data_IF_279551873418
#
_entry.id   IF_279551873418
#
_cell.length_a   1.000
_cell.length_b   1.000
_cell.length_c   1.000
_cell.angle_alpha   90.00
_cell.angle_beta   90.00
_cell.angle_gamma   90.00
#
_symmetry.space_group_name_H-M   'P 1'
#
loop_
_entity.id
_entity.type
_entity.pdbx_description
1 polymer ?
#
# COMPACT_ATOMS: atom_id res chain seq x y z
N UNK A 1 -56.05 -29.05 -73.02
CA UNK A 1 -54.93 -29.40 -72.15
C UNK A 1 -54.30 -28.66 -71.80
N UNK A 2 -53.90 -28.53 -70.34
CA UNK A 2 -53.11 -27.31 -69.45
C UNK A 2 -53.03 -25.93 -69.17
N UNK A 3 -54.33 -25.88 -68.43
CA UNK A 3 -54.35 -24.59 -67.45
C UNK A 3 -52.51 -24.09 -67.01
N UNK A 4 -52.91 -22.50 -66.96
CA UNK A 4 -51.69 -21.73 -66.36
C UNK A 4 -52.08 -21.14 -65.01
N UNK A 5 -50.82 -20.72 -64.46
CA UNK A 5 -50.33 -20.46 -63.58
C UNK A 5 -51.16 -19.96 -61.89
N UNK A 6 -50.89 -20.62 -61.17
CA UNK A 6 -50.99 -19.89 -59.70
C UNK A 6 -49.92 -20.02 -59.01
N UNK A 7 -49.40 -18.66 -58.75
CA UNK A 7 -48.97 -18.09 -57.21
C UNK A 7 -48.42 -18.97 -56.16
N UNK A 8 -46.96 -18.66 -55.82
CA UNK A 8 -46.48 -18.81 -54.55
C UNK A 8 -46.52 -17.60 -53.86
N UNK A 9 -46.80 -18.31 -52.42
CA UNK A 9 -47.18 -17.45 -50.95
C UNK A 9 -45.66 -16.64 -50.96
N UNK A 10 -46.06 -15.59 -50.65
CA UNK A 10 -44.42 -14.44 -49.34
C UNK A 10 -45.21 -15.47 -48.03
N UNK A 11 -43.80 -15.94 -47.64
CA UNK A 11 -43.84 -16.21 -46.32
C UNK A 11 -42.56 -15.37 -45.52
N UNK A 12 -43.06 -14.81 -44.58
CA UNK A 12 -41.94 -13.87 -43.71
C UNK A 12 -40.71 -14.61 -42.64
N UNK A 13 -39.77 -14.01 -43.04
CA UNK A 13 -38.75 -13.90 -41.80
C UNK A 13 -37.90 -12.81 -41.71
N UNK A 14 -38.36 -12.25 -40.93
CA UNK A 14 -37.50 -10.53 -40.50
C UNK A 14 -36.82 -11.35 -39.01
N UNK A 15 -35.07 -11.59 -39.79
CA UNK A 15 -34.37 -12.26 -38.84
C UNK A 15 -33.96 -10.63 -37.74
N UNK A 16 -34.36 -11.13 -36.49
CA UNK A 16 -33.74 -10.30 -34.95
C UNK A 16 -32.80 -11.13 -34.84
N UNK A 17 -31.30 -10.83 -35.46
CA UNK A 17 -29.60 -11.40 -34.34
C UNK A 17 -29.66 -10.25 -33.50
N UNK A 18 -30.56 -10.76 -32.26
CA UNK A 18 -30.14 -10.31 -30.90
C UNK A 18 -28.83 -10.61 -30.53
N UNK A 19 -28.45 -9.85 -30.79
CA UNK A 19 -26.78 -9.37 -30.71
C UNK A 19 -26.32 -9.18 -28.95
N UNK A 20 -26.24 -10.30 -28.38
CA UNK A 20 -25.75 -10.19 -26.95
C UNK A 20 -24.85 -9.36 -26.29
N UNK A 21 -25.10 -8.66 -26.21
CA UNK A 21 -23.94 -7.56 -25.33
C UNK A 21 -23.46 -8.22 -24.19
N UNK A 22 -22.25 -9.18 -23.83
CA UNK A 22 -21.39 -9.48 -22.88
C UNK A 22 -21.45 -8.41 -22.53
N UNK A 23 -21.68 -7.90 -21.41
CA UNK A 23 -21.21 -6.83 -20.33
C UNK A 23 -19.80 -6.84 -19.77
N UNK A 24 -19.19 -6.30 -19.62
CA UNK A 24 -17.91 -6.51 -19.19
C UNK A 24 -17.72 -7.30 -17.61
N UNK A 25 -18.30 -7.35 -17.35
CA UNK A 25 -19.01 -7.36 -15.68
C UNK A 25 -18.79 -8.79 -15.04
N UNK A 26 -18.43 -10.25 -15.48
CA UNK A 26 -18.41 -11.24 -15.29
C UNK A 26 -16.84 -11.31 -14.39
N UNK A 27 -16.07 -10.20 -14.42
CA UNK A 27 -14.73 -10.46 -13.55
C UNK A 27 -14.96 -9.22 -12.31
N UNK A 28 -15.58 -8.32 -12.67
CA UNK A 28 -15.33 -6.91 -11.75
C UNK A 28 -16.34 -7.69 -10.34
N UNK A 29 -15.14 -7.53 -8.95
CA UNK A 29 -15.65 -7.80 -8.05
C UNK A 29 -17.39 -7.24 -8.13
N UNK A 30 -18.39 -7.37 -7.21
CA UNK A 30 -19.21 -7.38 -6.44
C UNK A 30 -19.24 -6.26 -5.86
N UNK A 31 -20.83 -4.87 -5.85
CA UNK A 31 -19.98 -3.86 -4.53
C UNK A 31 -19.48 -3.99 -3.57
N UNK A 32 -20.13 -5.41 -2.90
CA UNK A 32 -20.06 -5.50 -1.37
C UNK A 32 -18.76 -5.73 -1.42
N UNK A 33 -18.13 -6.70 -2.23
CA UNK A 33 -16.36 -6.98 -1.90
C UNK A 33 -15.37 -6.61 -2.31
N UNK A 34 -15.69 -5.00 -3.39
CA UNK A 34 -15.30 -4.39 -3.84
C UNK A 34 -15.05 -3.41 -2.07
N UNK A 35 -16.07 -2.94 -2.04
CA UNK A 35 -15.91 -1.95 -0.64
C UNK A 35 -15.35 -2.85 0.64
N UNK A 36 -16.05 -4.08 0.85
CA UNK A 36 -14.43 -5.20 1.73
C UNK A 36 -13.09 -4.74 1.84
N UNK A 37 -12.93 -4.91 0.05
CA UNK A 37 -11.15 -4.81 -0.04
C UNK A 37 -11.11 -3.53 0.11
N UNK A 38 -11.76 -2.93 -0.13
CA UNK A 38 -11.17 -0.90 0.18
C UNK A 38 -10.96 -0.49 1.96
N UNK A 39 -11.92 -0.99 2.41
CA UNK A 39 -11.81 -1.42 3.96
C UNK A 39 -10.95 -2.18 4.48
N UNK A 40 -10.67 -3.05 4.30
CA UNK A 40 -9.94 -4.47 4.76
C UNK A 40 -8.51 -3.90 4.34
N UNK A 41 -8.60 -3.38 3.06
CA UNK A 41 -6.52 -2.61 2.66
C UNK A 41 -6.32 -1.54 3.45
N UNK A 42 -7.41 -0.51 4.33
CA UNK A 42 -7.54 0.80 4.87
C UNK A 42 -6.76 0.37 6.13
N UNK A 43 -7.56 -0.76 6.42
CA UNK A 43 -7.43 -1.33 8.12
C UNK A 43 -6.08 -1.64 7.99
N UNK A 44 -5.94 -2.85 6.99
CA UNK A 44 -4.49 -3.29 7.47
C UNK A 44 -2.86 -2.52 6.86
N UNK A 45 -3.70 -1.23 6.37
CA UNK A 45 -2.88 -0.17 6.02
C UNK A 45 -2.14 0.60 7.00
N UNK A 46 -3.15 0.61 8.24
CA UNK A 46 -2.98 1.14 9.69
C UNK A 46 -2.86 0.06 10.45
N UNK A 47 -2.34 -1.00 10.08
CA UNK A 47 -1.40 -1.78 11.14
C UNK A 47 -2.75 -2.08 12.12
N UNK A 48 -3.93 -1.97 11.79
CA UNK A 48 -4.94 -3.02 12.28
C UNK A 48 -5.19 -4.63 11.23
N UNK A 49 -4.67 -5.60 11.07
CA UNK A 49 -4.33 -6.29 10.48
C UNK A 49 -5.24 -7.52 11.17
N UNK A 50 -5.30 -7.98 12.55
CA UNK A 50 -6.29 -8.48 12.87
C UNK A 50 -7.60 -8.34 12.77
N UNK A 51 -8.33 -6.95 12.27
CA UNK A 51 -9.58 -6.22 12.01
C UNK A 51 -9.79 -6.03 10.45
N UNK A 52 -8.55 -6.36 9.74
CA UNK A 52 -8.67 -6.42 8.23
C UNK A 52 -8.60 -7.53 7.51
N UNK A 53 -9.14 -8.74 8.37
CA UNK A 53 -8.65 -9.92 8.13
C UNK A 53 -10.29 -10.72 7.55
N UNK A 54 -11.45 -9.93 8.73
CA UNK A 54 -12.60 -9.83 7.66
C UNK A 54 -13.53 -9.56 6.56
N UNK A 55 -13.12 -8.48 6.32
CA UNK A 55 -13.06 -7.54 5.27
C UNK A 55 -12.31 -8.04 3.62
N UNK A 56 -11.29 -8.93 4.17
CA UNK A 56 -10.00 -8.77 2.84
C UNK A 56 -10.63 -10.53 3.16
N UNK A 57 -10.82 -11.59 3.78
CA UNK A 57 -11.45 -12.28 3.55
C UNK A 57 -12.85 -12.66 2.59
N UNK A 58 -13.64 -11.53 2.57
CA UNK A 58 -14.67 -11.75 1.57
C UNK A 58 -14.40 -10.81 0.49
N UNK A 59 -13.38 -10.35 0.20
CA UNK A 59 -12.96 -9.79 -0.98
C UNK A 59 -11.96 -10.98 -1.99
N UNK A 60 -11.03 -11.83 -1.17
CA UNK A 60 -10.39 -12.98 -1.36
C UNK A 60 -11.35 -14.06 -2.12
N UNK A 61 -12.59 -14.51 -1.21
CA UNK A 61 -13.54 -15.79 -1.18
C UNK A 61 -14.18 -15.00 -2.57
N UNK A 62 -14.26 -13.89 -3.07
CA UNK A 62 -14.97 -13.45 -4.32
C UNK A 62 -13.80 -13.45 -5.37
N UNK A 63 -12.60 -13.25 -5.47
CA UNK A 63 -12.01 -14.38 -6.28
C UNK A 63 -10.51 -13.00 -6.11
N UNK A 64 -10.53 -12.33 -5.54
CA UNK A 64 -9.42 -10.70 -5.73
C UNK A 64 -8.49 -11.12 -5.26
N UNK A 65 -7.25 -11.06 -5.89
CA UNK A 65 -5.85 -12.16 -5.61
C UNK A 65 -5.30 -11.02 -4.72
N UNK A 66 -5.24 -9.87 -5.16
CA UNK A 66 -4.68 -8.73 -4.31
C UNK A 66 -5.12 -9.23 -2.66
N UNK A 67 -6.49 -9.10 -2.73
CA UNK A 67 -7.22 -9.36 -1.63
C UNK A 67 -6.35 -10.99 -0.85
N UNK A 68 -6.35 -11.92 -1.33
CA UNK A 68 -5.69 -13.25 -1.37
C UNK A 68 -4.23 -12.86 -0.85
N UNK A 69 -3.52 -12.10 -1.36
CA UNK A 69 -1.66 -11.41 -0.69
C UNK A 69 -1.83 -11.18 0.29
N UNK A 70 -2.70 -10.18 0.47
CA UNK A 70 -2.43 -9.37 1.66
C UNK A 70 -3.59 -9.99 2.75
N UNK A 71 -4.71 -10.56 2.38
CA UNK A 71 -4.58 -11.25 3.72
C UNK A 71 -4.06 -12.44 4.16
N UNK A 72 -3.20 -12.86 3.48
CA UNK A 72 -1.92 -13.72 4.10
C UNK A 72 -0.83 -12.56 4.73
N UNK A 73 -0.21 -11.48 4.16
CA UNK A 73 0.26 -10.63 5.30
C UNK A 73 -0.44 -10.38 6.16
N UNK A 74 -1.88 -10.40 6.72
CA UNK A 74 -2.38 -10.07 7.72
C UNK A 74 -2.31 -10.91 9.10
N UNK A 75 -2.58 -12.38 7.89
CA UNK A 75 -1.88 -13.66 9.12
C UNK A 75 -0.67 -13.84 9.68
N UNK A 76 0.32 -13.24 8.57
CA UNK A 76 1.56 -13.46 8.85
C UNK A 76 1.64 -12.14 10.27
N UNK A 77 1.22 -10.96 9.67
CA UNK A 77 1.53 -10.18 10.87
C UNK A 77 1.10 -10.66 12.02
N UNK A 78 -0.04 -11.41 12.21
CA UNK A 78 -0.62 -11.82 13.81
C UNK A 78 0.38 -12.98 14.52
N UNK A 79 1.36 -13.20 13.69
CA UNK A 79 2.37 -14.03 14.86
C UNK A 79 4.13 -13.56 14.22
N UNK A 80 3.73 -12.45 14.28
CA UNK A 80 5.13 -11.40 14.19
C UNK A 80 5.87 -11.95 12.89
N UNK A 81 5.78 -11.92 11.67
CA UNK A 81 6.07 -11.94 10.69
C UNK A 81 6.38 -13.68 10.31
N UNK A 82 6.60 -14.22 11.02
CA UNK A 82 6.17 -15.27 11.24
C UNK A 82 5.33 -16.23 10.36
N UNK A 83 5.89 -17.55 9.47
CA UNK A 83 4.33 -17.94 8.33
C UNK A 83 3.46 -19.00 9.70
N UNK A 84 2.21 -18.72 8.95
CA UNK A 84 1.46 -19.69 9.88
C UNK A 84 0.72 -20.51 8.95
N UNK A 85 -0.19 -21.47 9.01
CA UNK A 85 -1.31 -22.21 8.14
C UNK A 85 -1.99 -21.09 7.26
N UNK A 86 -2.59 -20.37 8.02
CA UNK A 86 -3.60 -19.31 7.15
C UNK A 86 -3.19 -18.63 6.24
N UNK A 87 -2.06 -17.82 6.39
CA UNK A 87 -0.93 -17.22 6.00
C UNK A 87 -0.59 -18.39 4.31
N UNK A 88 -0.05 -19.36 4.68
CA UNK A 88 0.42 -20.19 3.69
C UNK A 88 -1.07 -20.69 2.52
N UNK A 89 -2.36 -20.52 2.98
CA UNK A 89 -3.13 -21.29 2.48
C UNK A 89 -3.46 -20.11 1.01
N UNK A 90 -3.73 -18.95 2.12
CA UNK A 90 -3.45 -17.76 1.27
C UNK A 90 -2.73 -17.02 0.32
N UNK A 91 -1.70 -17.55 0.28
CA UNK A 91 -0.31 -17.02 -0.51
C UNK A 91 -0.33 -18.02 -1.24
N UNK A 92 -0.71 -19.39 -1.23
CA UNK A 92 -0.84 -20.24 -2.44
C UNK A 92 -2.08 -20.18 -3.33
N UNK A 93 -3.35 -19.54 -2.63
CA UNK A 93 -4.16 -19.53 -3.95
C UNK A 93 -3.91 -17.78 -4.57
N UNK A 94 -3.34 -16.93 -3.80
CA UNK A 94 -2.91 -15.52 -4.64
C UNK A 94 -1.98 -15.72 -5.95
N UNK A 95 -0.98 -17.19 -5.63
CA UNK A 95 0.42 -17.46 -6.44
C UNK A 95 -0.14 -17.94 -7.60
N UNK A 96 -1.40 -19.29 -7.03
CA UNK A 96 -2.38 -20.04 -8.09
C UNK A 96 -2.62 -19.09 -9.11
N UNK A 97 -2.92 -17.77 -8.95
CA UNK A 97 -3.76 -16.70 -9.55
C UNK A 97 -2.52 -15.98 -10.49
N UNK A 98 -1.65 -16.29 -10.11
CA UNK A 98 -0.11 -15.20 -10.99
C UNK A 98 0.25 -14.13 -10.09
N UNK A 99 0.01 -14.17 -8.70
CA UNK A 99 0.17 -13.00 -8.11
C UNK A 99 1.70 -13.12 -7.49
N UNK A 100 2.93 -11.78 -8.21
CA UNK A 100 4.43 -12.68 -8.05
C UNK A 100 4.93 -12.59 -6.23
N UNK A 101 4.52 -11.94 -5.82
CA UNK A 101 4.91 -11.75 -4.35
C UNK A 101 4.75 -12.79 -3.66
N UNK A 102 2.85 -12.81 -3.52
CA UNK A 102 2.95 -14.33 -2.77
C UNK A 102 3.75 -15.69 -3.38
N UNK A 103 4.53 -15.96 -4.57
CA UNK A 103 5.13 -16.73 -5.37
C UNK A 103 6.22 -16.85 -4.11
N UNK A 104 7.13 -15.27 -4.19
CA UNK A 104 8.19 -15.19 -3.23
C UNK A 104 8.33 -15.58 -2.11
N UNK A 105 6.68 -14.92 -1.59
CA UNK A 105 6.64 -15.14 0.23
C UNK A 105 6.70 -16.52 0.48
N UNK A 106 6.14 -17.30 -0.34
CA UNK A 106 6.16 -19.23 -0.15
C UNK A 106 7.24 -19.93 -0.15
N UNK A 107 8.30 -19.19 -1.36
CA UNK A 107 9.56 -19.32 -1.32
C UNK A 107 10.90 -19.06 -0.36
N UNK A 108 10.83 -17.62 0.29
CA UNK A 108 11.47 -17.08 1.14
C UNK A 108 11.17 -17.41 2.59
N UNK A 109 9.45 -17.93 3.18
CA UNK A 109 8.91 -18.18 4.20
C UNK A 109 8.77 -19.44 4.45
N UNK A 110 9.88 -20.17 3.71
CA UNK A 110 9.98 -21.30 4.39
C UNK A 110 8.69 -22.18 3.95
N UNK A 111 7.52 -21.83 2.89
CA UNK A 111 6.13 -22.74 2.75
C UNK A 111 6.52 -24.16 2.76
N UNK A 112 7.84 -24.74 2.48
CA UNK A 112 8.08 -26.29 2.08
C UNK A 112 9.14 -26.52 3.59
N UNK A 113 9.46 -25.90 4.23
CA UNK A 113 9.94 -26.27 5.79
C UNK A 113 8.96 -26.05 7.04
N UNK A 114 7.84 -25.23 7.17
CA UNK A 114 6.99 -24.81 8.02
C UNK A 114 5.47 -25.28 7.82
N UNK A 115 4.82 -25.56 6.57
CA UNK A 115 4.06 -26.37 5.86
C UNK A 115 4.31 -27.89 6.04
N UNK A 116 3.01 -28.59 6.38
CA UNK A 116 3.36 -30.26 5.85
C UNK A 116 2.79 -30.19 4.67
N UNK A 117 2.79 -28.95 4.07
CA UNK A 117 2.52 -28.96 2.42
C UNK A 117 3.80 -28.08 1.62
N UNK A 118 4.19 -28.68 1.21
CA UNK A 118 5.37 -27.94 -0.02
C UNK A 118 4.10 -27.76 -1.32
N UNK A 119 3.94 -26.73 -1.70
CA UNK A 119 3.13 -26.92 -3.28
C UNK A 119 4.08 -27.63 -4.20
N UNK A 120 3.65 -28.39 -5.20
CA UNK A 120 4.36 -28.95 -6.49
C UNK A 120 4.70 -27.84 -7.04
N UNK A 121 5.95 -28.12 -7.57
CA UNK A 121 6.82 -27.36 -7.89
C UNK A 121 7.13 -25.73 -6.97
N UNK A 122 7.42 -25.56 -5.99
CA UNK A 122 7.52 -24.59 -5.10
C UNK A 122 9.29 -23.90 -4.99
N UNK A 123 9.68 -24.75 -5.26
CA UNK A 123 11.17 -24.44 -5.36
C UNK A 123 11.37 -23.51 -7.04
N UNK A 124 10.33 -23.85 -7.64
CA UNK A 124 10.20 -22.95 -9.53
C UNK A 124 9.75 -21.54 -8.91
N UNK A 125 9.21 -20.89 -8.08
CA UNK A 125 7.96 -20.49 -7.70
C UNK A 125 8.73 -18.73 -7.84
N UNK A 126 10.52 -18.32 -7.87
CA UNK A 126 10.63 -17.13 -8.36
C UNK A 126 10.94 -16.81 -10.04
N UNK A 127 11.32 -18.25 -10.23
CA UNK A 127 11.09 -18.28 -11.82
C UNK A 127 9.71 -17.95 -12.42
N UNK A 128 9.00 -18.89 -12.18
CA UNK A 128 7.45 -18.78 -12.49
C UNK A 128 7.12 -17.38 -12.37
N UNK A 129 6.64 -16.52 -10.98
CA UNK A 129 7.30 -15.19 -10.95
C UNK A 129 8.01 -13.96 -12.13
N UNK A 130 8.83 -14.55 -12.26
CA UNK A 130 9.91 -13.86 -13.56
C UNK A 130 8.94 -14.61 -14.73
N UNK A 131 8.75 -15.30 -15.24
CA UNK A 131 8.34 -15.79 -16.40
C UNK A 131 6.90 -14.87 -16.57
N UNK A 132 5.96 -14.86 -15.71
CA UNK A 132 4.17 -14.27 -15.58
C UNK A 132 4.56 -12.62 -15.49
N UNK A 133 5.35 -12.06 -14.81
CA UNK A 133 6.15 -10.51 -14.59
C UNK A 133 6.77 -10.08 -15.59
N UNK A 134 7.71 -10.51 -16.26
CA UNK A 134 8.53 -10.08 -17.35
C UNK A 134 8.06 -9.47 -18.42
N UNK A 135 7.17 -10.44 -18.92
CA UNK A 135 5.91 -9.76 -20.35
C UNK A 135 5.20 -8.30 -20.21
N UNK A 136 4.89 -8.15 -18.63
CA UNK A 136 3.68 -7.22 -18.64
C UNK A 136 4.94 -5.59 -17.96
N UNK A 137 6.05 -6.44 -17.22
CA UNK A 137 6.83 -4.92 -17.47
C UNK A 137 7.13 -4.79 -18.82
N UNK A 138 8.14 -5.48 -19.53
CA UNK A 138 8.13 -5.15 -21.31
C UNK A 138 6.73 -4.12 -22.16
N UNK A 139 5.69 -4.85 -21.47
CA UNK A 139 4.96 -3.69 -22.31
C UNK A 139 4.26 -2.86 -21.54
N UNK A 140 5.17 -2.44 -20.62
CA UNK A 140 4.90 -1.03 -19.66
C UNK A 140 4.41 -0.80 -18.54
N UNK A 141 4.06 -2.11 -17.75
CA UNK A 141 3.23 -2.25 -16.49
C UNK A 141 4.56 -1.99 -15.46
N UNK A 142 3.71 -0.63 -14.85
CA UNK A 142 5.06 0.12 -13.98
C UNK A 142 4.72 -0.74 -12.76
N UNK A 143 3.97 -1.42 -12.14
CA UNK A 143 3.96 -1.95 -10.92
C UNK A 143 4.52 -3.76 -11.17
N UNK A 144 4.63 -4.61 -12.51
CA UNK A 144 5.15 -4.98 -13.00
C UNK A 144 6.74 -4.97 -12.96
N UNK A 145 7.62 -3.83 -13.33
CA UNK A 145 8.66 -3.40 -13.57
C UNK A 145 9.50 -3.44 -11.70
N UNK A 146 8.65 -3.04 -10.85
CA UNK A 146 8.90 -2.79 -9.47
C UNK A 146 8.92 -4.17 -8.49
N UNK A 147 8.01 -5.05 -9.29
CA UNK A 147 7.99 -6.74 -8.99
C UNK A 147 9.39 -6.92 -9.31
N UNK A 148 9.45 -7.17 -10.27
CA UNK A 148 10.81 -7.52 -10.77
C UNK A 148 12.53 -7.11 -10.06
N UNK A 149 12.26 -5.99 -9.35
CA UNK A 149 13.07 -5.28 -8.69
C UNK A 149 13.50 -6.63 -7.59
N UNK A 150 12.72 -6.90 -7.04
CA UNK A 150 12.26 -8.11 -5.82
C UNK A 150 12.51 -9.70 -6.47
N UNK A 151 11.93 -9.77 -7.65
CA UNK A 151 11.79 -11.36 -8.27
C UNK A 151 13.75 -11.57 -8.58
N UNK A 152 14.30 -10.81 -8.90
CA UNK A 152 15.75 -10.68 -9.91
C UNK A 152 16.61 -11.16 -8.76
N UNK A 153 16.12 -10.83 -7.34
CA UNK A 153 17.34 -10.99 -5.80
C UNK A 153 16.73 -12.59 -5.42
N UNK A 154 15.69 -13.27 -6.36
CA UNK A 154 15.11 -14.73 -5.47
C UNK A 154 15.27 -15.74 -6.65
N UNK A 155 15.83 -15.89 -7.88
CA UNK A 155 16.14 -16.56 -9.17
C UNK A 155 17.08 -17.44 -8.66
N UNK A 156 16.88 -18.17 -9.60
CA UNK A 156 18.30 -19.24 -9.15
C UNK A 156 19.44 -18.46 -9.70
N UNK A 157 19.71 -17.77 -10.80
CA UNK A 157 21.14 -16.85 -10.40
C UNK A 157 20.22 -15.32 -10.25
N UNK A 158 20.88 -15.17 -8.98
CA UNK A 158 20.42 -13.63 -8.77
C UNK A 158 21.03 -12.81 -9.56
N UNK A 159 20.67 -11.45 -10.05
CA UNK A 159 21.30 -10.58 -10.83
C UNK A 159 21.00 -8.97 -10.20
N UNK A 160 21.36 -9.09 -9.32
CA UNK A 160 21.31 -7.18 -8.88
C UNK A 160 21.26 -6.00 -9.66
N UNK A 161 22.14 -6.47 -10.50
CA UNK A 161 22.65 -5.27 -11.52
C UNK A 161 21.14 -4.81 -12.47
N UNK A 162 20.12 -6.17 -12.81
CA UNK A 162 18.94 -6.38 -13.68
C UNK A 162 17.69 -5.65 -12.28
N UNK A 163 17.88 -6.13 -11.34
CA UNK A 163 16.99 -5.69 -10.31
C UNK A 163 17.63 -4.25 -10.29
N UNK A 164 18.34 -3.58 -10.00
CA UNK A 164 18.18 -2.42 -10.36
C UNK A 164 17.98 -1.40 -11.10
N UNK A 165 18.23 -1.89 -12.32
CA UNK A 165 17.52 -1.52 -14.04
C UNK A 165 15.78 -1.39 -13.46
N UNK A 166 15.55 -2.34 -13.31
CA UNK A 166 14.11 -2.91 -13.28
C UNK A 166 13.40 -1.47 -12.45
N UNK A 167 14.05 -1.27 -11.09
CA UNK A 167 13.45 -0.62 -10.38
C UNK A 167 13.20 1.06 -10.83
N UNK A 168 14.74 1.19 -11.47
CA UNK A 168 14.97 2.69 -12.20
C UNK A 168 13.86 2.57 -13.67
N UNK A 169 13.48 1.88 -14.09
CA UNK A 169 12.13 1.77 -15.31
C UNK A 169 10.65 1.80 -14.50
N UNK A 170 11.08 1.36 -13.36
CA UNK A 170 9.31 1.33 -12.52
C UNK A 170 9.21 2.44 -12.89
N UNK A 171 10.35 3.46 -11.99
CA UNK A 171 10.16 4.98 -11.68
C UNK A 171 10.02 5.88 -12.56
N UNK A 172 10.78 5.41 -13.55
CA UNK A 172 10.53 6.10 -14.68
C UNK A 172 9.23 6.23 -15.23
N UNK A 173 8.45 4.93 -15.58
CA UNK A 173 6.91 4.58 -15.60
C UNK A 173 6.24 5.33 -14.46
N UNK A 174 6.43 5.51 -13.76
CA UNK A 174 5.58 7.21 -12.59
C UNK A 174 5.11 5.88 -11.14
N UNK A 175 6.08 4.40 -11.34
CA UNK A 175 5.17 4.33 -9.86
C UNK A 175 6.04 5.04 -8.89
N UNK A 176 5.18 5.55 -7.78
CA UNK A 176 5.79 6.23 -6.97
C UNK A 176 6.62 5.35 -5.41
N UNK A 177 6.10 3.87 -5.58
CA UNK A 177 6.55 3.41 -4.65
C UNK A 177 8.12 3.30 -4.88
N UNK A 178 8.59 2.78 -6.22
CA UNK A 178 9.92 2.49 -6.99
C UNK A 178 10.47 4.22 -6.44
N UNK A 179 10.17 4.98 -6.95
CA UNK A 179 10.36 6.11 -6.27
C UNK A 179 11.13 6.61 -4.88
N UNK A 180 9.90 6.13 -4.30
CA UNK A 180 10.56 6.15 -2.53
C UNK A 180 11.39 5.12 -2.82
N UNK A 181 11.64 3.73 -2.61
CA UNK A 181 12.52 3.08 -2.52
C UNK A 181 14.34 3.65 -3.10
N UNK A 182 14.20 4.14 -4.03
CA UNK A 182 15.28 4.56 -4.70
C UNK A 182 15.44 5.63 -4.03
N UNK A 183 14.96 6.20 -3.35
CA UNK A 183 15.02 7.81 -2.43
C UNK A 183 15.48 7.12 -1.23
N UNK A 184 15.40 5.85 -0.78
CA UNK A 184 15.91 5.25 0.55
C UNK A 184 17.00 4.50 0.41
N UNK A 185 16.71 3.61 -1.17
CA UNK A 185 18.29 3.17 -1.16
C UNK A 185 19.78 4.43 -1.28
N UNK A 186 19.52 5.64 -2.14
CA UNK A 186 19.96 6.62 -2.05
C UNK A 186 20.55 6.97 -0.55
N UNK A 187 19.72 7.23 -0.01
CA UNK A 187 19.93 7.95 1.71
C UNK A 187 20.16 7.24 2.66
N UNK A 188 20.36 5.43 2.30
CA UNK A 188 21.19 4.82 3.25
C UNK A 188 22.16 4.41 2.36
N UNK A 189 22.96 4.72 1.40
CA UNK A 189 24.02 4.48 0.91
C UNK A 189 25.61 5.11 1.38
N UNK A 190 26.04 4.59 2.97
CA UNK A 190 27.24 4.80 3.00
C UNK A 190 28.17 4.62 2.61
N UNK A 191 28.48 4.37 0.89
CA UNK A 191 29.94 3.86 0.36
C UNK A 191 29.44 4.40 -1.23
N UNK A 192 28.28 4.44 -1.48
CA UNK A 192 28.43 5.30 -2.65
C UNK A 192 28.56 6.91 -3.17
N UNK A 193 28.09 7.41 -2.20
CA UNK A 193 28.39 9.02 -2.27
C UNK A 193 29.78 9.44 -1.49
N UNK A 194 30.27 10.63 -1.81
CA UNK A 194 31.18 11.52 -1.47
C UNK A 194 31.15 12.16 0.12
N UNK A 195 30.05 12.16 0.82
CA UNK A 195 29.45 12.96 1.75
C UNK A 195 27.90 12.69 1.93
N UNK A 196 27.39 12.70 3.56
CA UNK A 196 26.19 12.87 3.43
C UNK A 196 25.20 14.03 3.02
N UNK A 197 25.63 14.89 2.51
CA UNK A 197 25.04 16.23 1.95
C UNK A 197 24.39 15.39 0.47
N UNK A 198 25.50 15.21 -0.64
CA UNK A 198 25.46 14.90 -1.44
C UNK A 198 24.42 13.76 -1.79
N UNK A 199 24.68 12.49 -0.89
CA UNK A 199 23.64 11.35 -1.06
C UNK A 199 22.26 11.87 -0.23
N UNK A 200 21.73 12.61 0.67
CA UNK A 200 20.95 12.95 1.03
C UNK A 200 19.90 14.38 -0.14
N UNK A 201 20.61 15.20 -1.00
CA UNK A 201 20.09 15.42 -2.55
C UNK A 201 20.15 14.34 -3.05
N UNK A 202 20.49 13.70 -3.31
CA UNK A 202 20.33 12.22 -4.09
C UNK A 202 19.04 11.99 -4.14
N UNK A 203 18.77 11.60 -2.66
CA UNK A 203 17.33 11.14 -1.77
C UNK A 203 16.54 11.85 -1.94
N UNK A 204 16.90 13.35 -1.92
CA UNK A 204 15.57 14.33 -2.35
C UNK A 204 15.14 14.37 -3.51
N UNK A 205 15.62 13.68 -4.58
CA UNK A 205 15.64 14.10 -5.93
C UNK A 205 14.28 12.93 -6.46
N UNK A 206 14.70 11.74 -5.83
CA UNK A 206 13.65 10.50 -5.91
C UNK A 206 12.57 10.93 -4.99
N UNK A 207 13.02 11.52 -4.01
CA UNK A 207 11.53 11.17 -2.68
C UNK A 207 10.64 12.74 -3.59
N UNK A 208 10.99 13.34 -3.89
CA UNK A 208 10.62 14.72 -4.64
C UNK A 208 9.36 14.35 -5.73
N UNK A 209 9.78 13.12 -6.41
CA UNK A 209 9.38 12.53 -7.74
C UNK A 209 8.23 11.66 -6.94
N UNK A 210 8.07 10.97 -6.23
CA UNK A 210 7.06 10.56 -5.34
C UNK A 210 5.99 11.16 -4.95
N UNK A 211 6.72 12.39 -4.08
CA UNK A 211 5.38 13.65 -3.58
C UNK A 211 5.03 13.57 -4.77
N UNK A 212 5.93 14.48 -5.63
CA UNK A 212 4.90 14.99 -7.12
C UNK A 212 3.43 14.05 -7.40
N UNK A 213 3.82 12.98 -7.09
CA UNK A 213 2.65 11.52 -7.56
C UNK A 213 1.43 11.42 -6.53
N UNK A 214 1.68 12.28 -5.28
CA UNK A 214 1.28 12.31 -4.50
C UNK A 214 1.00 11.47 -3.19
N UNK A 215 2.49 10.47 -3.14
CA UNK A 215 2.69 9.12 -2.86
C UNK A 215 3.37 9.66 -1.12
N UNK A 216 2.71 9.59 -0.38
CA UNK A 216 2.45 9.76 1.06
C UNK A 216 3.72 9.67 1.97
N UNK A 217 4.21 8.34 1.56
CA UNK A 217 5.36 7.84 1.99
C UNK A 217 7.03 9.05 1.50
N UNK A 218 6.91 8.90 -0.07
CA UNK A 218 7.65 9.79 -0.28
C UNK A 218 7.70 11.52 0.48
N UNK A 219 6.25 11.83 0.57
CA UNK A 219 6.60 13.11 1.45
C UNK A 219 7.24 12.96 2.73
N UNK A 220 6.62 11.89 3.46
CA UNK A 220 7.39 11.37 4.72
C UNK A 220 8.38 11.40 4.83
N UNK A 221 9.17 10.81 4.07
CA UNK A 221 10.54 10.66 4.03
C UNK A 221 11.12 11.45 3.24
N UNK A 222 10.34 12.57 2.53
CA UNK A 222 11.44 14.10 2.54
C UNK A 222 11.51 14.90 3.85
N UNK A 223 10.60 14.81 4.50
CA UNK A 223 10.72 15.25 5.64
C UNK A 223 11.96 14.89 6.17
N UNK A 224 11.84 13.44 6.73
CA UNK A 224 12.83 12.75 7.29
C UNK A 224 14.55 13.67 6.33
N UNK A 225 14.71 13.43 5.31
CA UNK A 225 15.98 14.26 4.49
C UNK A 225 15.85 15.23 4.91
N UNK A 226 14.83 16.42 5.10
CA UNK A 226 15.24 17.62 5.45
C UNK A 226 15.62 17.79 6.78
N UNK A 227 15.34 16.61 7.53
CA UNK A 227 15.81 17.16 9.19
C UNK A 227 17.11 16.60 8.85
N UNK A 228 17.77 15.24 8.42
CA UNK A 228 19.22 14.87 8.12
C UNK A 228 19.73 15.99 7.82
N UNK A 229 19.40 16.89 6.86
CA UNK A 229 20.17 18.25 5.82
C UNK A 229 20.08 19.34 6.94
N UNK A 230 20.02 19.41 8.14
CA UNK A 230 19.82 20.48 8.99
C UNK A 230 18.74 21.34 8.73
N UNK A 231 17.74 21.29 8.10
CA UNK A 231 16.38 22.34 7.50
C UNK A 231 15.09 21.81 7.99
N UNK A 232 15.31 22.38 9.64
CA UNK A 232 13.36 22.06 10.39
C UNK A 232 12.54 22.45 9.81
N UNK A 233 12.81 24.01 8.93
CA UNK A 233 11.26 24.59 8.32
C UNK A 233 11.10 23.84 7.20
N UNK A 234 11.86 23.62 6.48
CA UNK A 234 11.16 22.46 5.13
C UNK A 234 10.85 21.18 5.70
N UNK A 235 11.62 20.33 6.82
CA UNK A 235 11.40 19.69 7.46
C UNK A 235 9.39 19.27 8.07
N UNK A 236 9.36 20.45 8.71
CA UNK A 236 7.60 20.78 9.48
C UNK A 236 7.04 20.58 8.03
N UNK A 237 7.44 21.76 7.38
CA UNK A 237 6.15 21.42 5.77
C UNK A 237 5.86 20.52 5.29
N UNK A 238 6.78 19.40 5.09
CA UNK A 238 6.77 18.62 4.60
C UNK A 238 6.21 17.36 5.62
N UNK A 239 6.23 17.09 6.54
CA UNK A 239 5.36 16.76 7.71
C UNK A 239 3.98 17.09 7.92
N UNK A 240 3.86 18.08 8.19
CA UNK A 240 2.26 18.44 7.70
C UNK A 240 1.43 18.14 6.68
N UNK A 241 2.33 18.15 5.01
CA UNK A 241 1.90 17.94 4.27
C UNK A 241 1.66 16.31 4.00
N UNK A 242 2.69 15.26 4.42
CA UNK A 242 2.42 14.09 4.55
C UNK A 242 1.41 13.35 5.72
N UNK A 243 1.05 14.46 6.67
CA UNK A 243 -0.07 13.99 7.50
C UNK A 243 -1.44 14.33 6.82
N UNK A 244 -1.54 15.60 5.99
CA UNK A 244 -2.67 15.82 5.23
C UNK A 244 -2.75 15.21 3.94
N UNK A 245 -2.13 13.96 3.56
CA UNK A 245 -2.11 12.95 2.50
C UNK A 245 -2.09 11.45 3.62
N UNK A 246 -2.60 11.10 4.82
CA UNK A 246 -3.22 10.58 5.18
C UNK A 246 -1.76 9.62 5.63
N UNK A 247 -0.14 10.32 5.25
CA UNK A 247 0.33 8.95 6.33
C UNK A 247 0.46 9.05 7.82
N UNK A 248 0.80 7.84 8.41
CA UNK A 248 0.20 7.52 9.75
C UNK A 248 1.39 8.03 10.40
N UNK A 249 2.22 7.99 10.22
CA UNK A 249 3.55 7.99 11.49
C UNK A 249 3.53 9.86 11.46
N UNK A 250 3.42 10.50 10.11
CA UNK A 250 3.01 12.07 10.29
C UNK A 250 2.15 12.52 10.60
N UNK A 251 1.22 12.09 10.99
CA UNK A 251 0.21 13.02 11.87
C UNK A 251 0.36 12.30 13.23
N UNK A 252 1.06 11.93 13.62
CA UNK A 252 1.43 10.89 14.95
C UNK A 252 2.47 12.21 15.05
N UNK A 253 3.22 12.72 14.24
CA UNK A 253 4.54 13.43 14.58
C UNK A 253 3.85 14.87 14.96
N UNK A 254 2.88 15.56 14.03
CA UNK A 254 1.98 16.68 13.80
C UNK A 254 1.09 16.33 15.20
N UNK A 255 0.77 16.01 16.10
CA UNK A 255 0.08 15.60 16.55
C UNK A 255 0.91 15.68 18.18
N UNK A 256 1.89 15.05 18.39
CA UNK A 256 3.10 15.72 19.43
C UNK A 256 3.72 16.76 19.02
N UNK A 257 4.23 17.19 18.31
CA UNK A 257 4.38 18.87 17.77
C UNK A 257 3.62 19.78 18.80
N UNK A 258 2.32 19.91 18.53
CA UNK A 258 1.20 20.79 18.76
C UNK A 258 1.34 20.40 20.32
N UNK A 259 1.66 19.38 21.04
CA UNK A 259 1.49 19.39 22.03
C UNK A 259 2.69 19.47 22.96
N UNK A 260 3.92 19.42 22.72
CA UNK A 260 5.25 19.41 22.98
C UNK A 260 6.32 20.04 21.28
N UNK A 261 6.20 20.78 21.62
CA UNK A 261 6.64 22.03 20.48
C UNK A 261 8.22 21.74 20.84
N UNK A 262 8.81 22.07 21.59
CA UNK A 262 10.30 22.43 22.27
C UNK A 262 11.15 20.74 22.30
N UNK A 263 10.16 19.91 22.31
CA UNK A 263 10.75 18.18 22.32
C UNK A 263 11.68 18.21 21.17
N UNK A 264 11.66 18.73 19.72
CA UNK A 264 12.05 18.48 18.36
C UNK A 264 12.23 19.12 18.06
N UNK A 265 13.37 19.38 17.16
CA UNK A 265 13.60 20.68 16.25
C UNK A 265 12.90 20.29 14.88
N UNK A 266 12.28 19.87 14.74
CA UNK A 266 11.27 19.12 13.65
C UNK A 266 10.03 20.49 13.81
N UNK A 267 9.42 20.77 14.92
CA UNK A 267 8.31 20.86 15.60
C UNK A 267 8.38 22.55 15.36
N UNK A 268 8.04 22.93 14.05
CA UNK A 268 7.90 24.15 13.89
C UNK A 268 6.15 25.23 13.90
N UNK A 269 6.27 25.32 15.35
CA UNK A 269 4.59 25.71 15.76
C UNK A 269 5.08 25.76 17.16
N UNK A 270 3.99 26.99 17.53
CA UNK A 270 3.69 26.88 18.83
C UNK A 270 2.60 26.36 19.25
N UNK A 271 3.03 25.42 21.05
CA UNK A 271 2.24 25.00 21.30
C UNK A 271 0.73 25.20 21.32
N UNK A 272 -0.19 24.15 21.01
CA UNK A 272 -1.56 23.96 20.63
C UNK A 272 -2.29 22.83 21.81
N UNK A 273 -2.03 22.71 22.94
CA UNK A 273 -2.61 21.58 23.21
C UNK A 273 -4.57 20.85 23.19
N UNK A 274 -4.99 21.97 22.56
CA UNK A 274 -6.88 21.84 22.02
C UNK A 274 -6.49 20.42 20.66
N UNK A 275 -5.77 21.34 20.07
CA UNK A 275 -5.47 20.56 18.88
C UNK A 275 -4.64 19.47 18.39
N UNK A 276 -3.50 19.57 19.38
CA UNK A 276 -2.70 17.93 19.57
C UNK A 276 -3.29 17.13 19.86
N UNK A 277 -4.43 17.26 21.05
CA UNK A 277 -5.51 16.35 21.77
C UNK A 277 -6.25 15.56 20.65
N UNK A 278 -7.17 16.66 20.08
CA UNK A 278 -8.11 16.57 19.30
C UNK A 278 -7.43 15.54 18.38
N UNK A 279 -6.29 15.79 17.61
CA UNK A 279 -5.78 14.84 16.50
C UNK A 279 -4.69 13.61 16.68
N UNK A 280 -5.16 13.56 17.99
CA UNK A 280 -4.03 12.32 18.78
C UNK A 280 -5.07 11.39 18.88
N UNK A 281 -6.56 12.15 19.60
CA UNK A 281 -7.94 11.84 19.87
C UNK A 281 -8.25 10.87 18.68
N UNK A 282 -7.82 11.63 17.64
CA UNK A 282 -8.41 10.79 16.06
C UNK A 282 -7.52 9.65 15.56
N UNK A 283 -6.66 9.87 15.40
CA UNK A 283 -5.39 8.97 15.51
C UNK A 283 -5.66 7.81 16.14
N UNK A 284 -5.87 7.63 17.63
CA UNK A 284 -5.92 6.66 18.50
C UNK A 284 -7.00 5.94 18.16
N UNK A 285 -8.39 6.41 17.91
CA UNK A 285 -9.62 5.70 17.39
C UNK A 285 -9.14 5.28 16.13
N UNK A 286 -8.85 5.62 15.38
CA UNK A 286 -9.02 5.17 13.92
C UNK A 286 -7.84 3.42 13.64
N UNK A 287 -5.90 4.07 14.29
CA UNK A 287 -5.37 3.04 14.02
C UNK A 287 -4.91 2.00 15.49
N UNK A 288 -5.96 2.59 16.53
CA UNK A 288 -5.78 1.90 17.70
C UNK A 288 -4.54 1.61 18.25
N UNK A 289 -3.93 3.60 18.69
CA UNK A 289 -2.62 3.68 19.28
C UNK A 289 -2.71 3.45 20.55
N UNK A 290 -2.58 2.51 21.43
CA UNK A 290 -2.43 2.51 22.91
C UNK A 290 -1.61 3.52 23.51
N UNK A 291 -0.01 3.43 22.94
CA UNK A 291 1.12 4.13 22.83
C UNK A 291 0.66 5.45 23.48
N UNK A 292 -0.24 6.42 22.96
CA UNK A 292 -0.86 7.86 22.68
C UNK A 292 -1.92 7.83 24.32
N UNK A 293 -2.29 6.75 24.61
CA UNK A 293 -3.22 7.01 25.52
C UNK A 293 -2.63 7.80 26.93
N UNK A 294 -1.43 6.97 27.63
CA UNK A 294 -0.80 7.72 28.45
C UNK A 294 -0.79 9.29 28.51
N UNK A 295 -0.17 9.58 27.37
CA UNK A 295 0.21 11.21 26.70
C UNK A 295 -1.46 12.23 27.10
N UNK A 296 -2.54 11.48 26.02
CA UNK A 296 -4.04 12.23 26.07
C UNK A 296 -4.45 12.02 26.85
N UNK A 297 -4.01 11.57 28.66
CA UNK A 297 -4.93 11.32 29.57
C UNK A 297 -3.72 12.66 30.29
N UNK A 298 -3.02 12.81 29.93
CA UNK A 298 -1.90 13.65 30.68
C UNK A 298 -2.60 15.04 30.22
N UNK A 299 -2.30 15.09 28.86
CA UNK A 299 -2.91 16.38 28.44
C UNK A 299 -4.24 16.85 28.86
N UNK A 300 -5.17 15.85 28.68
CA UNK A 300 -6.67 16.21 28.59
C UNK A 300 -6.84 16.59 30.01
N UNK A 301 -6.16 16.20 31.27
CA UNK A 301 -6.36 16.37 32.48
C UNK A 301 -6.03 18.16 32.85
N UNK A 302 -5.21 19.23 31.86
CA UNK A 302 -5.01 19.72 31.84
C UNK A 302 -6.08 21.58 30.75
N UNK A 303 -7.08 20.47 30.29
CA UNK A 303 -8.25 21.13 29.45
C UNK A 303 -9.36 21.38 30.81
N UNK A 304 -10.33 22.61 30.35
CA UNK A 304 -11.22 22.99 30.93
C UNK A 304 -12.46 22.01 29.71
N UNK A 305 -13.61 21.99 30.32
CA UNK A 305 -14.78 21.43 29.59
C UNK A 305 -14.70 21.93 28.22
N UNK A 306 -14.59 23.78 28.25
CA UNK A 306 -14.89 23.81 26.80
C UNK A 306 -13.58 23.51 25.98
N UNK A 307 -12.70 23.38 26.47
CA UNK A 307 -11.25 22.92 25.45
C UNK A 307 -11.40 21.79 25.64
N UNK A 308 -11.93 20.36 26.24
CA UNK A 308 -12.19 19.37 25.56
C UNK A 308 -13.34 19.16 25.10
N UNK A 309 -14.33 20.11 24.30
CA UNK A 309 -15.58 19.84 23.29
C UNK A 309 -15.10 20.72 22.15
N UNK A 310 -13.86 21.72 22.47
CA UNK A 310 -12.95 21.84 20.91
C UNK A 310 -12.07 21.04 20.76
N UNK A 311 -11.55 20.19 21.63
CA UNK A 311 -10.40 19.05 20.98
C UNK A 311 -11.28 17.74 20.40
N UNK A 312 -12.76 17.44 20.99
CA UNK A 312 -13.20 16.63 20.43
C UNK A 312 -13.96 16.97 19.04
N UNK A 313 -14.30 18.35 18.63
CA UNK A 313 -14.64 18.92 17.55
C UNK A 313 -13.31 18.46 16.17
N UNK A 314 -12.51 18.90 16.97
CA UNK A 314 -10.80 18.78 15.70
C UNK A 314 -10.92 17.15 15.96
N UNK A 315 -10.89 16.34 16.91
CA UNK A 315 -11.03 15.15 16.63
C UNK A 315 -12.05 14.34 15.02
N UNK A 316 -13.48 15.19 15.68
CA UNK A 316 -14.08 14.39 14.23
C UNK A 316 -14.14 14.99 12.95
N UNK A 317 -13.21 16.35 12.95
CA UNK A 317 -12.79 17.08 11.63
C UNK A 317 -11.69 16.02 10.93
N UNK A 318 -10.88 15.54 12.06
CA UNK A 318 -9.54 14.92 11.37
C UNK A 318 -9.83 13.25 10.94
N UNK A 319 -11.16 12.81 11.15
CA UNK A 319 -11.79 11.57 11.40
C UNK A 319 -12.49 11.21 9.79
N UNK A 320 -13.21 12.61 9.67
CA UNK A 320 -13.29 12.55 8.39
C UNK A 320 -12.62 13.14 7.18
N UNK A 321 -11.48 13.32 7.56
CA UNK A 321 -10.62 13.82 6.25
C UNK A 321 -10.20 13.08 5.59
N UNK A 322 -9.72 13.52 4.38
CA UNK A 322 -9.58 12.66 3.32
C UNK A 322 -8.38 13.58 2.65
N UNK A 323 -7.42 12.28 2.05
CA UNK A 323 -7.57 10.88 1.85
C UNK A 323 -7.59 9.95 3.39
N UNK A 324 -7.98 8.97 3.46
CA UNK A 324 -8.06 8.01 4.62
C UNK A 324 -6.25 8.14 5.47
N UNK A 325 -6.37 7.39 6.57
CA UNK A 325 -5.32 7.52 7.18
C UNK A 325 -4.69 5.89 6.88
N UNK A 326 -3.56 6.02 5.91
CA UNK A 326 -2.67 4.90 5.71
C UNK A 326 -1.15 4.72 6.11
N UNK A 327 -0.29 3.98 6.40
CA UNK A 327 1.20 3.62 6.47
C UNK A 327 1.74 3.15 5.32
N UNK A 328 1.10 3.01 4.56
CA UNK A 328 1.34 2.34 2.86
C UNK A 328 2.52 1.32 3.01
N UNK A 329 1.80 0.15 3.59
CA UNK A 329 3.44 -0.60 3.79
C UNK A 329 3.88 -0.92 2.75
N UNK A 330 5.07 -1.71 2.56
CA UNK A 330 6.20 -2.11 1.29
C UNK A 330 4.78 -3.11 0.90
N UNK A 331 5.11 -3.82 -0.58
CA UNK A 331 4.32 -4.43 -0.62
C UNK A 331 4.93 -5.99 -0.39
N UNK A 332 6.00 -6.18 -0.99
CA UNK A 332 7.25 -6.69 -0.05
C UNK A 332 8.62 -6.33 0.18
N UNK A 333 8.95 -7.10 1.25
CA UNK A 333 10.39 -7.18 2.35
C UNK A 333 10.48 -7.73 3.14
N UNK A 334 10.91 -7.51 3.83
CA UNK A 334 11.68 -8.61 5.69
C UNK A 334 10.28 -8.31 6.62
#
# INVERSE_FOLDING_TARGET
>A
MLVPKRSNLLTTLAGLTLATLLSPSAFALNEEAQAAKEEGMRLYGIRRADTAIPYLEQAAEAGDVEAMYYLGEANRRLVMGNMNQAALDWYYQAAQHGEPYAMLRLFDGGACELGDVCPENGDDWPQEALELTLPKAEAGDAEAMAALYNIYYYVEDPDEDEAMKWLHRAAEAGNANAMNWLGELARNDEQGYANETERLEAAEVWFNQGAEHGYAPAIHNLSLNFMELGQPEQAWRWMQLASDKGHIDARLGVGWCYLEPERDALCQNNQDIVKGVGILSALRQQANLEMVKGLLNNFKSQLSRDQLAAAEAIKEEWLAKEPSLSQFPEKFGP
#
